data_IF_747854809218
#
_entry.id   IF_747854809218
#
_cell.length_a   1.000
_cell.length_b   1.000
_cell.length_c   1.000
_cell.angle_alpha   90.00
_cell.angle_beta   90.00
_cell.angle_gamma   90.00
#
_symmetry.space_group_name_H-M   'P 1'
#
loop_
_entity.id
_entity.type
_entity.pdbx_description
1 polymer ?
#
# COMPACT_ATOMS: atom_id res chain seq x y z
N UNK A 1 0.82 15.92 6.94
CA UNK A 1 0.04 14.38 5.89
C UNK A 1 0.82 13.26 6.59
N UNK A 2 -0.25 12.48 7.07
CA UNK A 2 0.02 11.29 7.23
C UNK A 2 0.20 9.75 6.18
N UNK A 3 0.95 8.84 6.23
CA UNK A 3 1.25 8.38 5.02
C UNK A 3 -0.19 7.52 4.44
N UNK A 4 -0.83 7.14 5.56
CA UNK A 4 -2.28 6.58 4.99
C UNK A 4 -3.25 7.29 4.01
N UNK A 5 -3.24 8.88 4.87
CA UNK A 5 -4.11 9.85 3.75
C UNK A 5 -3.43 10.25 2.60
N UNK A 6 -2.05 10.05 2.46
CA UNK A 6 -0.96 10.09 1.02
C UNK A 6 -1.64 9.04 0.37
N UNK A 7 -1.73 7.62 0.91
CA UNK A 7 -2.02 6.72 -0.29
C UNK A 7 -3.46 6.28 -0.35
N UNK A 8 -4.45 7.36 -0.07
CA UNK A 8 -5.35 7.08 -0.03
C UNK A 8 -6.10 5.66 0.60
N UNK A 9 -5.60 5.10 1.61
CA UNK A 9 -6.00 4.08 2.24
C UNK A 9 -7.16 4.15 3.59
N UNK A 10 -8.12 3.18 2.86
CA UNK A 10 -9.28 3.06 4.08
C UNK A 10 -9.21 1.52 4.59
N UNK A 11 -9.58 1.23 5.89
CA UNK A 11 -9.67 0.02 6.33
C UNK A 11 -11.19 -0.59 6.27
N UNK A 12 -11.07 -1.73 5.87
CA UNK A 12 -12.57 -2.35 5.89
C UNK A 12 -12.55 -3.08 7.46
N UNK A 13 -14.14 -3.50 7.35
CA UNK A 13 -14.46 -3.99 8.68
C UNK A 13 -13.45 -5.62 9.11
N UNK A 14 -13.52 -6.19 7.85
CA UNK A 14 -12.68 -7.71 7.35
C UNK A 14 -10.95 -7.35 7.77
N UNK A 15 -10.46 -6.42 7.83
CA UNK A 15 -9.22 -6.41 8.28
C UNK A 15 -8.18 -6.05 6.71
N UNK A 16 -9.34 -6.20 5.86
CA UNK A 16 -8.91 -5.65 4.54
C UNK A 16 -8.77 -3.55 4.35
N UNK A 17 -7.39 -3.56 2.99
CA UNK A 17 -7.60 -2.35 2.63
C UNK A 17 -7.83 -1.64 1.40
N UNK A 18 -8.75 -0.43 1.09
CA UNK A 18 -8.01 -0.14 -0.10
C UNK A 18 -7.66 0.96 -0.17
N UNK A 19 -6.34 0.95 -0.83
CA UNK A 19 -5.88 2.17 -1.76
C UNK A 19 -6.03 3.08 -2.90
N UNK A 20 -6.12 3.74 -2.46
CA UNK A 20 -6.25 4.47 -4.24
C UNK A 20 -4.67 4.93 -5.07
N UNK A 21 -4.80 4.33 -5.70
CA UNK A 21 -3.38 4.93 -6.19
C UNK A 21 -3.24 5.70 -7.60
N UNK A 22 -2.87 6.61 -7.90
CA UNK A 22 -3.34 7.73 -8.47
C UNK A 22 -2.07 7.79 -9.28
N UNK A 23 -2.23 8.47 -10.65
CA UNK A 23 -1.01 8.31 -11.51
C UNK A 23 0.27 8.98 -11.32
N UNK A 24 -0.22 10.26 -10.14
CA UNK A 24 1.34 10.58 -9.41
C UNK A 24 2.15 9.90 -9.02
N UNK A 25 1.56 8.54 -8.40
CA UNK A 25 2.58 7.43 -7.70
C UNK A 25 2.56 6.56 -8.69
N UNK A 26 3.06 6.82 -9.98
CA UNK A 26 3.32 5.90 -11.37
C UNK A 26 5.31 5.91 -11.28
N UNK A 27 5.57 5.03 -10.81
CA UNK A 27 7.05 4.83 -11.02
C UNK A 27 7.72 4.82 -12.79
N UNK A 28 8.80 4.03 -13.18
CA UNK A 28 9.13 4.05 -14.59
C UNK A 28 8.45 2.90 -14.86
N UNK A 29 8.36 2.79 -16.36
CA UNK A 29 7.50 2.26 -17.23
C UNK A 29 5.84 2.01 -17.15
N UNK A 30 5.22 2.77 -16.26
CA UNK A 30 3.89 3.16 -16.11
C UNK A 30 2.83 2.54 -15.34
N UNK A 31 3.26 1.86 -14.21
CA UNK A 31 3.06 1.34 -13.36
C UNK A 31 3.40 1.85 -11.90
N UNK A 32 2.55 1.41 -10.67
CA UNK A 32 2.29 2.29 -9.35
C UNK A 32 4.03 2.00 -9.08
N UNK A 33 4.42 3.24 -8.38
CA UNK A 33 5.71 2.82 -7.89
C UNK A 33 5.74 1.83 -6.70
N UNK A 34 6.45 1.02 -6.90
CA UNK A 34 7.10 -0.37 -5.80
C UNK A 34 7.25 -0.05 -4.77
N UNK A 35 7.68 1.45 -3.92
CA UNK A 35 8.06 1.98 -3.32
C UNK A 35 6.48 2.08 -2.25
N UNK A 36 5.48 2.97 -2.94
CA UNK A 36 4.08 3.16 -2.18
C UNK A 36 3.43 1.87 -1.96
N UNK A 37 3.68 0.62 -3.11
CA UNK A 37 2.77 -0.43 -2.74
C UNK A 37 3.64 -1.35 -1.44
N UNK A 38 4.81 -0.77 -1.35
CA UNK A 38 5.54 -1.43 -0.39
C UNK A 38 4.92 -0.32 0.86
N UNK A 39 4.60 0.70 1.13
CA UNK A 39 4.42 1.49 2.00
C UNK A 39 2.90 0.40 2.38
N UNK A 40 1.69 0.99 1.32
CA UNK A 40 1.10 0.48 1.63
C UNK A 40 0.44 -1.15 2.34
N UNK A 41 1.44 -2.44 1.94
CA UNK A 41 1.66 -3.63 2.78
C UNK A 41 1.88 -3.15 4.78
N UNK A 42 3.40 -2.07 4.83
CA UNK A 42 3.58 -1.81 6.19
C UNK A 42 2.27 -1.03 7.30
N UNK A 43 1.40 -0.48 6.13
CA UNK A 43 0.14 0.03 6.73
C UNK A 43 -0.88 -1.04 7.40
N UNK A 44 -1.23 -1.95 6.43
CA UNK A 44 -1.95 -2.90 7.07
C UNK A 44 -1.09 -4.21 7.46
N UNK A 45 0.25 -4.44 7.82
CA UNK A 45 0.60 -4.84 8.97
C UNK A 45 0.54 -3.93 10.75
N UNK A 46 0.92 -3.21 10.00
CA UNK A 46 0.89 -2.31 11.63
C UNK A 46 -0.50 -2.46 11.95
N UNK A 47 -1.25 -2.48 11.44
CA UNK A 47 -2.85 -2.40 11.48
C UNK A 47 -3.03 -3.65 12.33
N UNK A 48 -3.04 -4.65 12.01
CA UNK A 48 -2.77 -6.13 12.50
C UNK A 48 -1.75 -6.32 14.11
N UNK A 49 -0.94 -5.50 13.86
CA UNK A 49 0.01 -5.30 15.41
C UNK A 49 0.48 -4.34 15.87
N UNK A 50 -0.49 -3.55 16.85
CA UNK A 50 -0.53 -2.43 16.85
C UNK A 50 1.16 -1.77 17.79
N UNK A 51 1.43 -2.72 18.42
CA UNK A 51 2.42 -2.84 19.45
C UNK A 51 4.09 -2.82 19.02
N UNK A 52 3.88 -3.20 17.77
CA UNK A 52 4.99 -3.77 16.65
C UNK A 52 5.50 -2.73 16.02
N UNK A 53 6.74 -2.57 15.67
CA UNK A 53 7.77 -1.85 15.30
C UNK A 53 8.28 -3.13 13.69
N UNK A 54 7.44 -2.93 12.40
CA UNK A 54 8.48 -4.04 11.31
C UNK A 54 9.81 -3.31 11.28
N UNK A 55 10.74 -4.52 11.24
CA UNK A 55 12.01 -4.59 11.32
C UNK A 55 12.51 -4.71 10.04
N UNK A 56 12.03 -5.21 9.30
CA UNK A 56 12.37 -5.90 7.38
C UNK A 56 11.35 -5.76 6.55
N UNK A 57 11.17 -5.36 5.25
CA UNK A 57 10.33 -6.02 4.66
C UNK A 57 10.42 -6.40 3.14
N UNK A 58 10.06 -7.62 2.93
CA UNK A 58 10.47 -7.96 1.62
C UNK A 58 9.25 -8.10 0.62
N UNK A 59 9.06 -7.58 -0.52
CA UNK A 59 8.12 -7.27 -1.65
C UNK A 59 8.17 -7.86 -2.79
N UNK A 60 7.75 -9.37 -3.61
CA UNK A 60 8.28 -9.64 -4.37
C UNK A 60 6.43 -9.37 -5.93
N UNK A 61 7.13 -8.34 -6.77
CA UNK A 61 6.13 -7.74 -7.53
C UNK A 61 5.80 -8.84 -8.63
N UNK A 62 4.47 -9.31 -8.55
CA UNK A 62 4.51 -10.73 -9.62
C UNK A 62 4.08 -9.75 -11.09
N UNK A 63 2.81 -8.72 -11.14
CA UNK A 63 2.58 -7.94 -12.41
C UNK A 63 2.75 -6.88 -11.85
N UNK A 64 2.66 -5.67 -12.93
CA UNK A 64 2.31 -4.26 -12.79
C UNK A 64 0.72 -4.24 -12.93
N UNK A 65 0.80 -2.99 -11.88
CA UNK A 65 -0.08 -2.36 -11.51
C UNK A 65 -0.54 -0.91 -11.76
N UNK A 66 -1.70 -0.54 -12.43
CA UNK A 66 -2.02 0.51 -12.75
C UNK A 66 -2.40 1.17 -11.93
N UNK A 67 -2.52 2.51 -12.29
CA UNK A 67 -3.79 3.59 -11.75
C UNK A 67 -5.06 3.09 -11.05
N UNK A 68 -5.67 3.48 -9.93
CA UNK A 68 -6.81 3.06 -9.79
C UNK A 68 -6.75 2.50 -8.15
N UNK A 69 -7.11 1.74 -7.90
CA UNK A 69 -8.05 1.25 -6.39
C UNK A 69 -7.06 -0.27 -6.65
N UNK A 70 -6.48 -0.10 -5.43
CA UNK A 70 -5.88 -1.02 -4.93
C UNK A 70 -6.46 -2.48 -3.93
N UNK A 71 -6.56 -3.32 -4.00
CA UNK A 71 -7.33 -3.89 -2.22
C UNK A 71 -6.09 -5.04 -2.30
N UNK A 72 -6.10 -4.65 -0.36
CA UNK A 72 -5.07 -5.54 0.21
C UNK A 72 -6.22 -6.33 0.92
N UNK A 73 -6.01 -8.05 1.12
CA UNK A 73 -6.77 -8.54 1.88
C UNK A 73 -5.66 -9.30 3.12
#
# INVERSE_FOLDING_TARGET
>A
MRAVEFLGGEQGNDGSWTFTIGRELHGAFGGAFGGALAACTVLAARALVGDRVPSALDVRFLRGLGAGSARLT
#
